data_IF_110160675868
#
_entry.id   IF_110160675868
#
_cell.length_a   1.000
_cell.length_b   1.000
_cell.length_c   1.000
_cell.angle_alpha   90.00
_cell.angle_beta   90.00
_cell.angle_gamma   90.00
#
_symmetry.space_group_name_H-M   'P 1'
#
loop_
_entity.id
_entity.type
_entity.pdbx_description
1 polymer ?
#
# COMPACT_ATOMS: atom_id res chain seq x y z
N UNK A 1 20.02 3.41 -9.58
CA UNK A 1 18.69 3.46 -10.15
C UNK A 1 18.11 2.14 -9.36
N UNK A 2 17.43 1.80 -8.48
CA UNK A 2 16.51 0.52 -8.04
C UNK A 2 15.56 -0.07 -9.33
N UNK A 3 16.54 -0.78 -9.92
CA UNK A 3 15.75 -1.65 -11.06
C UNK A 3 14.53 -2.88 -10.40
N UNK A 4 13.85 -2.06 -9.40
CA UNK A 4 12.77 -3.42 -8.96
C UNK A 4 11.76 -3.54 -10.08
N UNK A 5 11.90 -4.82 -10.75
CA UNK A 5 11.01 -5.20 -11.38
C UNK A 5 9.13 -4.41 -11.05
N UNK A 6 8.89 -3.99 -11.54
CA UNK A 6 7.33 -3.90 -10.98
C UNK A 6 6.14 -5.06 -11.45
N UNK A 7 5.36 -5.37 -10.31
CA UNK A 7 4.61 -6.29 -10.60
C UNK A 7 3.14 -6.03 -9.89
N UNK A 8 2.79 -5.38 -9.75
CA UNK A 8 1.45 -4.07 -9.36
C UNK A 8 1.67 -2.87 -11.35
N UNK A 9 0.10 -3.28 -11.61
CA UNK A 9 -0.40 -2.71 -12.97
C UNK A 9 -0.63 -1.22 -12.01
N UNK A 10 -0.85 -0.11 -13.17
CA UNK A 10 -1.49 1.48 -12.67
C UNK A 10 -2.81 1.16 -11.93
N UNK A 11 -3.80 0.71 -12.49
CA UNK A 11 -4.79 0.74 -11.57
C UNK A 11 -4.75 0.24 -10.47
N UNK A 12 -4.33 -0.95 -10.17
CA UNK A 12 -3.91 -1.41 -9.13
C UNK A 12 -3.15 -0.37 -7.49
N UNK A 13 -1.95 -0.08 -8.78
CA UNK A 13 -1.58 1.57 -7.51
C UNK A 13 -2.08 2.64 -7.48
N UNK A 14 -2.90 2.79 -8.33
CA UNK A 14 -4.61 4.03 -7.92
C UNK A 14 -5.22 3.11 -6.74
N UNK A 15 -6.06 1.82 -7.29
CA UNK A 15 -6.60 1.67 -6.06
C UNK A 15 -5.87 1.76 -4.21
N UNK A 16 -4.85 1.22 -4.35
CA UNK A 16 -4.15 1.51 -3.32
C UNK A 16 -3.41 2.84 -2.82
N UNK A 17 -3.34 3.98 -3.50
CA UNK A 17 -3.20 5.07 -3.12
C UNK A 17 -4.82 5.55 -2.45
N UNK A 18 -5.49 5.03 -3.41
CA UNK A 18 -7.22 6.00 -3.10
C UNK A 18 -7.42 5.03 -1.33
N UNK A 19 -7.00 4.10 -1.07
CA UNK A 19 -6.60 3.34 0.24
C UNK A 19 -6.24 3.67 1.20
N UNK A 20 -4.76 3.68 0.49
CA UNK A 20 -3.70 4.31 1.53
C UNK A 20 -4.58 5.65 2.49
N UNK A 21 -4.90 6.71 1.09
CA UNK A 21 -5.05 8.16 1.46
C UNK A 21 -6.69 8.14 2.81
N UNK A 22 -7.67 7.12 2.18
CA UNK A 22 -8.94 6.71 3.08
C UNK A 22 -8.63 6.66 4.32
N UNK A 23 -7.64 5.35 4.60
CA UNK A 23 -7.57 4.78 5.79
C UNK A 23 -6.57 5.65 6.78
N UNK A 24 -5.13 6.58 6.21
CA UNK A 24 -4.44 7.18 7.02
C UNK A 24 -5.14 8.23 7.37
N UNK A 25 -6.10 8.90 6.31
CA UNK A 25 -7.25 10.29 6.72
C UNK A 25 -8.37 9.80 8.18
N UNK A 26 -8.85 8.67 7.93
CA UNK A 26 -9.79 8.34 9.20
C UNK A 26 -8.60 7.87 10.17
N UNK A 27 -6.97 7.57 10.24
CA UNK A 27 -6.27 7.45 11.62
C UNK A 27 -5.86 8.89 11.60
N UNK A 28 -5.71 10.20 11.13
CA UNK A 28 -5.68 11.56 11.37
C UNK A 28 -6.46 11.91 11.77
N UNK A 29 -8.35 11.57 11.31
CA UNK A 29 -9.39 12.58 11.80
C UNK A 29 -9.39 11.05 13.22
N UNK A 30 -8.78 10.61 13.78
CA UNK A 30 -9.22 9.61 14.99
C UNK A 30 -10.14 8.77 15.11
N UNK A 31 -10.63 8.36 14.07
CA UNK A 31 -11.58 6.90 13.54
C UNK A 31 -11.12 5.96 14.56
N UNK A 32 -10.01 5.67 14.93
CA UNK A 32 -9.89 4.58 15.25
C UNK A 32 -9.51 4.58 16.65
N UNK A 33 -9.64 5.61 17.66
CA UNK A 33 -9.44 6.59 19.00
C UNK A 33 -7.55 5.69 19.00
N UNK A 34 -7.29 6.41 20.34
CA UNK A 34 -6.08 6.13 20.98
C UNK A 34 -5.69 4.65 21.27
N UNK A 35 -4.85 3.60 20.85
CA UNK A 35 -3.99 2.77 21.09
C UNK A 35 -3.73 2.30 20.12
N UNK A 36 -3.07 0.57 20.12
CA UNK A 36 -2.91 -0.25 19.06
C UNK A 36 -3.25 -0.61 17.65
N UNK A 37 -4.88 -0.39 17.95
CA UNK A 37 -5.51 -0.69 16.47
C UNK A 37 -5.04 0.89 15.42
N UNK A 38 -4.66 2.32 16.24
CA UNK A 38 -4.83 3.46 15.33
C UNK A 38 -3.20 3.42 14.91
N UNK A 39 -2.39 2.45 15.37
CA UNK A 39 -1.18 2.28 15.03
C UNK A 39 -0.97 0.97 13.88
N UNK A 40 -1.83 0.44 14.23
CA UNK A 40 -1.90 -0.95 13.12
C UNK A 40 -2.50 -0.14 11.33
N UNK A 41 -3.61 0.39 11.65
CA UNK A 41 -4.63 1.16 10.82
C UNK A 41 -3.38 2.44 10.00
N UNK A 42 -2.65 2.55 10.88
CA UNK A 42 -1.42 3.63 10.28
C UNK A 42 -0.79 3.21 9.82
N UNK A 43 0.24 2.00 10.05
CA UNK A 43 1.28 1.10 9.09
C UNK A 43 0.51 0.89 8.19
N UNK A 44 -1.21 -0.14 8.41
CA UNK A 44 -1.13 -0.33 7.10
C UNK A 44 -1.49 0.37 6.14
N UNK A 45 -1.88 1.80 6.33
CA UNK A 45 -2.13 2.94 5.14
C UNK A 45 -0.49 3.46 4.92
N UNK A 46 0.63 3.20 5.33
CA UNK A 46 1.91 3.68 5.10
C UNK A 46 2.47 2.26 4.00
N UNK A 47 1.89 1.23 4.37
CA UNK A 47 2.54 0.27 3.47
C UNK A 47 1.50 0.12 2.37
N UNK A 48 0.39 0.76 2.07
CA UNK A 48 -0.76 0.70 0.87
C UNK A 48 0.27 1.67 0.24
N UNK A 49 0.60 2.88 0.52
CA UNK A 49 1.08 3.94 -0.05
C UNK A 49 2.66 3.43 -0.34
N UNK A 50 3.15 3.46 0.34
CA UNK A 50 4.67 2.65 -0.32
C UNK A 50 4.92 1.62 -1.03
N UNK A 51 3.59 0.62 -0.52
CA UNK A 51 4.02 -0.20 -1.93
C UNK A 51 3.30 0.13 -3.19
N UNK A 52 2.46 1.06 -3.04
CA UNK A 52 1.80 1.71 -4.76
C UNK A 52 2.71 3.22 -5.57
N UNK A 53 3.94 3.51 -4.60
CA UNK A 53 4.96 4.23 -4.84
C UNK A 53 6.04 3.61 -5.71
N UNK A 54 6.20 2.56 -5.07
CA UNK A 54 7.21 1.62 -5.39
C UNK A 54 7.21 0.82 -6.67
N UNK A 55 5.30 0.40 -6.84
CA UNK A 55 4.61 -0.50 -7.88
C UNK A 55 4.91 -1.97 -7.66
N UNK A 56 5.74 -2.23 -6.16
CA UNK A 56 5.45 -3.86 -5.95
C UNK A 56 4.94 -4.00 -4.77
N UNK A 57 4.37 -5.16 -4.88
CA UNK A 57 3.96 -5.87 -3.30
C UNK A 57 4.31 -7.11 -3.13
N UNK A 58 5.26 -7.44 -2.17
CA UNK A 58 5.87 -8.76 -1.91
C UNK A 58 4.97 -9.45 -1.33
N UNK A 59 4.07 -9.38 -1.04
CA UNK A 59 2.56 -10.57 -0.65
C UNK A 59 2.22 -10.84 -1.85
N UNK A 60 2.04 -10.00 -2.89
CA UNK A 60 1.09 -10.64 -3.97
C UNK A 60 2.63 -11.34 -4.75
N UNK A 61 3.95 -10.74 -4.55
CA UNK A 61 4.69 -11.80 -5.32
C UNK A 61 4.85 -13.17 -4.60
N UNK A 62 4.67 -13.21 -3.64
CA UNK A 62 4.78 -14.76 -2.71
C UNK A 62 3.68 -15.49 -3.03
N UNK A 63 2.43 -14.63 -3.40
CA UNK A 63 1.73 -15.35 -4.10
C UNK A 63 1.54 -15.89 -5.66
N UNK A 64 2.91 -15.59 -6.20
CA UNK A 64 2.93 -16.10 -7.65
C UNK A 64 2.52 -15.22 -8.89
N UNK A 65 2.73 -14.03 -8.01
CA UNK A 65 2.16 -12.77 -9.28
C UNK A 65 3.71 -12.24 -9.89
N UNK A 66 3.61 -12.56 -11.26
CA UNK A 66 4.98 -12.55 -11.94
C UNK A 66 4.97 -10.67 -12.21
N UNK A 67 6.20 -10.74 -12.78
CA UNK A 67 6.67 -8.65 -13.00
C UNK A 67 6.02 -8.51 -13.89
N UNK A 68 5.42 -7.64 -14.26
CA UNK A 68 5.02 -6.86 -15.27
C UNK A 68 6.13 -7.27 -16.66
N UNK A 69 5.81 -7.32 -17.91
CA UNK A 69 6.41 -7.16 -18.99
C UNK A 69 6.25 -5.71 -19.64
N UNK A 70 6.72 -4.74 -19.33
CA UNK A 70 6.48 -3.37 -19.98
C UNK A 70 7.26 -3.35 -21.13
#
# INVERSE_FOLDING_TARGET
MFFIKRNLPHWERALRILMGLLMGGAVFMGWFGAGPLSWMAGAAAATLASTALVGFCPACAMLGRRALKN
#
